data_IF_605168950383
#
_entry.id   IF_605168950383
#
_cell.length_a   1.000
_cell.length_b   1.000
_cell.length_c   1.000
_cell.angle_alpha   90.00
_cell.angle_beta   90.00
_cell.angle_gamma   90.00
#
_symmetry.space_group_name_H-M   'P 1'
#
loop_
_entity.id
_entity.type
_entity.pdbx_description
1 polymer ?
#
# COMPACT_ATOMS: atom_id res chain seq x y z
N UNK A 1 -37.41 -16.00 -15.09
CA UNK A 1 -37.36 -15.13 -16.37
C UNK A 1 -37.40 -13.30 -16.14
N UNK A 2 -37.80 -12.93 -15.42
CA UNK A 2 -38.33 -11.31 -15.11
C UNK A 2 -37.50 -10.67 -14.84
N UNK A 3 -36.22 -10.90 -13.83
CA UNK A 3 -34.84 -10.44 -13.57
C UNK A 3 -34.12 -9.39 -14.64
N UNK A 4 -34.01 -10.87 -15.75
CA UNK A 4 -33.55 -10.68 -16.86
C UNK A 4 -34.14 -9.34 -18.24
N UNK A 5 -35.38 -9.67 -18.31
CA UNK A 5 -36.13 -8.75 -19.00
C UNK A 5 -36.52 -7.33 -18.24
N UNK A 6 -36.30 -7.16 -17.26
CA UNK A 6 -36.30 -6.01 -16.70
C UNK A 6 -35.05 -5.09 -16.28
N UNK A 7 -33.95 -6.19 -16.21
CA UNK A 7 -32.85 -5.29 -16.78
C UNK A 7 -33.09 -4.72 -18.17
N UNK A 8 -32.73 -5.73 -19.17
CA UNK A 8 -33.44 -5.59 -20.30
C UNK A 8 -34.28 -3.80 -20.75
N UNK A 9 -35.34 -4.15 -20.28
CA UNK A 9 -36.09 -2.67 -20.29
C UNK A 9 -35.73 -1.82 -19.59
N UNK A 10 -35.16 -1.61 -18.68
CA UNK A 10 -34.32 -0.48 -17.99
C UNK A 10 -33.12 -0.14 -18.51
N UNK A 11 -32.13 -1.05 -19.82
CA UNK A 11 -31.61 -0.94 -20.60
C UNK A 11 -32.04 0.35 -21.74
N UNK A 12 -33.18 -0.47 -21.96
CA UNK A 12 -34.03 0.50 -23.09
C UNK A 12 -34.25 2.07 -22.90
N UNK A 13 -34.58 1.96 -21.74
CA UNK A 13 -35.39 2.93 -21.26
C UNK A 13 -34.68 4.21 -20.22
N UNK A 14 -33.38 3.91 -20.09
CA UNK A 14 -32.13 4.85 -20.06
C UNK A 14 -31.25 5.55 -21.23
N UNK A 15 -31.75 5.38 -22.16
CA UNK A 15 -31.27 6.61 -23.85
C UNK A 15 -29.80 6.28 -23.75
N UNK A 16 -29.68 7.08 -24.78
CA UNK A 16 -28.05 6.75 -25.35
C UNK A 16 -26.75 6.89 -24.16
N UNK A 17 -27.12 7.49 -23.11
CA UNK A 17 -25.83 7.48 -21.96
C UNK A 17 -25.64 5.87 -21.25
N UNK A 18 -26.53 5.22 -21.59
CA UNK A 18 -26.27 3.55 -20.94
C UNK A 18 -25.29 3.12 -21.67
N UNK A 19 -24.70 3.11 -22.70
CA UNK A 19 -23.88 2.77 -23.51
C UNK A 19 -22.25 2.83 -22.74
N UNK A 20 -22.20 3.88 -22.99
CA UNK A 20 -20.82 4.44 -22.00
C UNK A 20 -20.63 4.25 -21.01
N UNK A 21 -21.90 4.00 -19.88
CA UNK A 21 -21.74 3.96 -18.46
C UNK A 21 -20.88 2.45 -18.59
N UNK A 22 -21.98 1.49 -19.47
CA UNK A 22 -21.68 -0.09 -19.24
C UNK A 22 -20.37 -0.28 -19.79
N UNK A 23 -19.72 0.25 -20.74
CA UNK A 23 -18.48 0.19 -21.42
C UNK A 23 -17.30 0.65 -20.34
N UNK A 24 -17.75 1.59 -19.28
CA UNK A 24 -16.83 2.43 -18.08
C UNK A 24 -17.23 1.29 -17.35
N UNK A 25 -18.37 0.64 -17.00
CA UNK A 25 -18.27 -0.66 -16.09
C UNK A 25 -17.73 -1.98 -16.14
N UNK A 26 -17.88 -2.51 -17.89
CA UNK A 26 -17.13 -3.32 -18.34
C UNK A 26 -15.96 -3.33 -17.76
N UNK A 27 -15.36 -2.26 -18.38
CA UNK A 27 -13.44 -2.04 -18.04
C UNK A 27 -12.95 -2.09 -16.77
N UNK A 28 -13.38 -1.63 -15.77
CA UNK A 28 -13.58 -0.88 -14.71
C UNK A 28 -13.75 -2.41 -13.67
N UNK A 29 -14.61 -3.27 -14.01
CA UNK A 29 -15.14 -4.47 -13.41
C UNK A 29 -13.97 -5.62 -13.84
N UNK A 30 -13.08 -5.35 -15.15
CA UNK A 30 -12.00 -6.41 -15.76
C UNK A 30 -11.11 -6.23 -15.03
N UNK A 31 -10.61 -5.05 -14.77
CA UNK A 31 -9.07 -4.21 -13.91
C UNK A 31 -9.68 -5.22 -12.43
N UNK A 32 -10.68 -4.35 -11.86
CA UNK A 32 -11.09 -4.80 -10.29
C UNK A 32 -10.84 -6.55 -9.94
N UNK A 33 -10.69 -7.66 -11.63
CA UNK A 33 -10.86 -8.74 -11.40
C UNK A 33 -9.15 -9.16 -11.25
N UNK A 34 -8.51 -8.55 -12.55
CA UNK A 34 -7.45 -9.10 -12.28
C UNK A 34 -6.73 -9.15 -11.58
N UNK A 35 -6.94 -7.37 -11.10
CA UNK A 35 -6.46 -7.07 -9.12
C UNK A 35 -6.34 -7.91 -7.93
N UNK A 36 -7.75 -8.26 -8.20
CA UNK A 36 -8.03 -8.78 -7.05
C UNK A 36 -7.37 -10.37 -6.98
N UNK A 37 -7.40 -11.38 -8.24
CA UNK A 37 -6.67 -12.60 -8.48
C UNK A 37 -5.28 -12.04 -8.25
N UNK A 38 -4.53 -11.18 -8.74
CA UNK A 38 -3.14 -11.10 -8.44
C UNK A 38 -2.91 -10.67 -7.47
N UNK A 39 -3.50 -9.78 -7.19
CA UNK A 39 -3.04 -9.39 -5.27
C UNK A 39 -3.30 -10.50 -4.20
N UNK A 40 -4.17 -11.43 -4.27
CA UNK A 40 -4.48 -12.73 -3.45
C UNK A 40 -3.07 -13.49 -3.75
N UNK A 41 -2.81 -14.21 -5.27
CA UNK A 41 -1.57 -14.35 -5.57
C UNK A 41 -0.57 -13.78 -4.64
N UNK A 42 0.11 -12.68 -4.85
CA UNK A 42 1.45 -12.22 -3.66
C UNK A 42 0.64 -12.50 -2.43
N UNK A 43 -0.05 -12.14 -1.97
CA UNK A 43 -0.53 -12.51 -0.64
C UNK A 43 0.33 -14.33 -0.23
N UNK A 44 -0.67 -14.86 -1.26
CA UNK A 44 -0.44 -16.19 -0.92
C UNK A 44 1.16 -16.71 -0.77
N UNK A 45 1.78 -16.28 -1.83
CA UNK A 45 3.01 -16.88 -2.17
C UNK A 45 4.02 -16.07 -1.69
N UNK A 46 3.93 -14.58 -0.97
CA UNK A 46 4.65 -14.20 0.49
C UNK A 46 4.93 -14.49 1.40
N UNK A 47 3.46 -14.78 2.02
CA UNK A 47 3.74 -15.63 3.01
C UNK A 47 4.16 -17.10 3.10
N UNK A 48 3.65 -17.86 1.73
CA UNK A 48 4.71 -19.46 2.16
C UNK A 48 6.06 -19.05 1.70
N UNK A 49 6.40 -18.33 1.12
CA UNK A 49 8.34 -17.92 1.21
C UNK A 49 8.40 -17.79 2.31
N UNK A 50 8.08 -16.65 3.11
CA UNK A 50 8.66 -16.53 4.26
C UNK A 50 8.54 -17.31 5.43
N UNK A 51 7.67 -18.44 5.43
CA UNK A 51 7.24 -19.32 6.41
C UNK A 51 8.30 -20.54 6.08
N UNK A 52 8.88 -20.24 5.10
CA UNK A 52 10.25 -21.12 4.76
C UNK A 52 11.23 -20.82 4.73
N UNK A 53 11.72 -19.23 4.94
CA UNK A 53 12.83 -18.67 4.74
C UNK A 53 12.76 -18.55 6.41
N UNK A 54 11.90 -17.83 6.99
CA UNK A 54 12.22 -17.85 8.62
C UNK A 54 13.36 -19.12 9.40
N UNK A 55 13.03 -20.14 9.29
CA UNK A 55 13.76 -21.01 10.19
C UNK A 55 14.54 -21.11 9.42
N UNK A 56 15.44 -20.78 8.03
CA UNK A 56 16.79 -20.96 7.56
C UNK A 56 17.63 -20.10 8.20
N UNK A 57 17.03 -18.66 7.93
CA UNK A 57 17.72 -17.68 8.06
C UNK A 57 18.07 -17.59 9.96
N UNK A 58 17.02 -17.88 10.63
CA UNK A 58 17.07 -18.44 12.38
C UNK A 58 18.03 -19.14 13.01
N UNK A 59 18.80 -20.43 11.66
CA UNK A 59 19.67 -21.33 11.54
C UNK A 59 20.88 -20.72 11.19
N UNK A 60 21.24 -19.93 10.62
CA UNK A 60 22.40 -19.08 10.41
C UNK A 60 22.76 -19.85 9.26
N UNK A 61 21.98 -20.51 8.22
CA UNK A 61 22.46 -21.15 6.97
C UNK A 61 21.92 -20.21 5.52
N UNK A 62 22.81 -19.54 5.62
CA UNK A 62 22.52 -18.13 4.73
C UNK A 62 22.80 -18.32 2.98
N UNK A 63 23.37 -19.95 2.92
CA UNK A 63 23.68 -20.35 1.63
C UNK A 63 22.93 -20.93 1.29
N UNK A 64 22.05 -21.86 2.47
CA UNK A 64 20.43 -22.25 1.85
C UNK A 64 19.93 -21.41 1.20
N UNK A 65 19.22 -20.03 2.32
CA UNK A 65 18.98 -19.10 2.24
C UNK A 65 18.74 -18.20 0.87
N UNK A 66 19.89 -18.09 0.55
CA UNK A 66 20.18 -17.43 -0.89
C UNK A 66 20.14 -18.18 -1.66
N UNK A 67 20.02 -19.98 -1.73
CA UNK A 67 19.86 -20.41 -2.90
C UNK A 67 18.18 -20.67 -3.21
N UNK A 68 17.35 -21.16 -1.85
CA UNK A 68 15.92 -20.62 -2.08
C UNK A 68 15.21 -19.29 -2.43
N UNK A 69 15.64 -18.27 -2.25
CA UNK A 69 15.25 -17.07 -2.79
C UNK A 69 15.57 -16.60 -4.32
N UNK A 70 16.65 -17.40 -4.54
CA UNK A 70 17.12 -17.21 -6.46
C UNK A 70 16.10 -18.28 -7.33
N UNK A 71 15.46 -18.68 -6.24
CA UNK A 71 14.75 -20.12 -7.05
C UNK A 71 13.40 -19.35 -7.24
N UNK A 72 12.74 -18.52 -6.22
CA UNK A 72 11.83 -18.10 -5.89
C UNK A 72 11.03 -16.29 -6.82
N UNK A 73 10.20 -16.26 -7.60
CA UNK A 73 9.62 -14.93 -7.88
C UNK A 73 8.84 -13.97 -7.31
N UNK A 74 8.23 -14.50 -6.18
CA UNK A 74 7.24 -13.72 -5.16
C UNK A 74 8.57 -12.41 -4.50
N UNK A 75 7.46 -11.34 -3.91
CA UNK A 75 8.46 -9.55 -3.70
C UNK A 75 9.66 -10.06 -2.64
N UNK A 76 8.88 -11.15 -1.23
CA UNK A 76 9.62 -11.55 0.07
C UNK A 76 11.32 -11.84 -0.73
N UNK A 77 11.14 -13.16 -1.84
CA UNK A 77 12.16 -13.78 -2.23
C UNK A 77 13.27 -12.50 -2.93
N UNK A 78 12.61 -11.59 -3.88
CA UNK A 78 13.61 -10.12 -4.14
C UNK A 78 13.68 -9.73 -3.43
N UNK A 79 13.11 -9.32 -2.50
CA UNK A 79 13.64 -8.29 -0.90
C UNK A 79 14.68 -8.77 -0.49
N UNK A 80 14.24 -10.22 0.04
CA UNK A 80 15.65 -10.90 0.64
C UNK A 80 16.85 -11.19 -0.37
N UNK A 81 16.79 -10.98 -1.24
CA UNK A 81 18.03 -11.30 -2.32
C UNK A 81 18.87 -10.38 -2.43
N UNK A 82 18.40 -9.27 -2.44
CA UNK A 82 19.88 -7.85 -2.26
C UNK A 82 20.12 -8.69 -0.60
N UNK A 83 19.40 -8.28 0.12
CA UNK A 83 19.54 -8.12 1.53
C UNK A 83 20.57 -9.24 2.02
N UNK A 84 20.28 -10.35 1.44
CA UNK A 84 21.36 -11.72 1.50
C UNK A 84 23.03 -11.47 0.51
N UNK A 85 22.67 -10.65 -0.60
CA UNK A 85 23.78 -10.50 -1.49
C UNK A 85 24.55 -9.28 -0.75
N UNK A 86 23.86 -8.69 0.21
CA UNK A 86 25.38 -7.99 1.40
C UNK A 86 25.71 -8.90 2.35
N UNK A 87 25.07 -9.52 2.62
CA UNK A 87 25.50 -10.49 3.46
C UNK A 87 26.71 -11.43 3.77
N UNK A 88 27.70 -10.57 4.96
CA UNK A 88 29.43 -10.98 4.35
C UNK A 88 30.28 -10.13 3.79
N UNK A 89 29.83 -8.99 2.82
CA UNK A 89 30.25 -8.16 1.89
C UNK A 89 30.47 -6.46 2.87
N UNK A 90 29.65 -6.64 4.18
CA UNK A 90 29.08 -5.52 5.02
C UNK A 90 28.85 -5.76 6.48
N UNK A 91 29.93 -4.95 7.47
CA UNK A 91 29.60 -5.24 8.73
C UNK A 91 28.59 -4.36 9.51
N UNK A 92 27.69 -3.03 9.02
CA UNK A 92 26.53 -2.77 9.58
C UNK A 92 25.33 -3.17 9.30
N UNK A 93 24.49 -3.38 10.17
CA UNK A 93 23.15 -3.73 9.91
C UNK A 93 22.47 -3.29 9.13
N UNK A 94 22.48 -1.51 8.69
CA UNK A 94 22.01 -0.63 8.40
C UNK A 94 22.47 -1.01 6.93
N UNK A 95 23.50 -1.45 6.06
CA UNK A 95 23.91 -1.43 5.02
C UNK A 95 23.17 -2.03 4.75
N UNK A 96 22.86 -3.36 5.09
CA UNK A 96 21.52 -4.74 4.59
C UNK A 96 20.46 -4.31 4.43
N UNK A 97 20.00 -2.95 5.30
CA UNK A 97 18.84 -2.46 5.41
C UNK A 97 18.23 -1.66 4.63
N UNK A 98 19.22 -0.76 4.01
CA UNK A 98 19.69 0.17 3.24
C UNK A 98 19.00 -0.64 1.66
N UNK A 99 19.43 -1.73 1.80
CA UNK A 99 19.47 -2.50 0.45
C UNK A 99 18.25 -3.48 0.48
N UNK A 100 17.34 -3.83 1.66
CA UNK A 100 16.43 -3.98 1.19
C UNK A 100 15.36 -2.50 1.22
N UNK A 101 15.24 -2.08 1.56
CA UNK A 101 14.27 -0.34 0.90
C UNK A 101 14.32 -0.39 -0.08
N UNK A 102 15.85 -0.47 -0.59
CA UNK A 102 16.08 -0.25 -2.13
C UNK A 102 15.16 -0.87 -3.18
N UNK A 103 15.18 -2.51 -2.66
CA UNK A 103 14.36 -3.50 -3.36
C UNK A 103 12.68 -2.90 -3.17
N UNK A 104 12.34 -2.69 -1.96
CA UNK A 104 10.64 -2.04 -1.45
C UNK A 104 10.25 -1.20 -2.16
N UNK A 105 10.96 0.11 -2.98
CA UNK A 105 11.22 0.91 -3.89
C UNK A 105 10.82 0.74 -4.97
N UNK A 106 11.46 -0.30 -5.66
CA UNK A 106 11.13 -1.22 -6.94
C UNK A 106 9.80 -2.14 -6.57
N UNK A 107 9.51 -2.31 -5.65
CA UNK A 107 8.08 -3.74 -5.66
C UNK A 107 6.77 -2.64 -5.18
N UNK A 108 7.10 -2.23 -4.26
CA UNK A 108 6.22 -1.42 -3.95
C UNK A 108 5.02 -0.59 -4.86
N UNK A 109 5.48 0.14 -6.27
CA UNK A 109 4.91 0.75 -7.47
C UNK A 109 4.22 -0.67 -8.39
N UNK A 110 4.81 -1.80 -8.50
CA UNK A 110 4.40 -2.85 -9.06
C UNK A 110 2.86 -3.26 -8.45
N UNK A 111 3.46 -3.49 -6.84
CA UNK A 111 1.80 -3.78 -6.09
C UNK A 111 0.71 -2.58 -6.39
N UNK A 112 0.61 -1.68 -5.84
CA UNK A 112 -0.48 -0.20 -6.27
C UNK A 112 -0.40 0.06 -7.70
N UNK A 113 0.35 -0.17 -8.74
CA UNK A 113 -0.02 -0.51 -10.38
C UNK A 113 -1.38 -0.73 -10.48
N UNK A 114 -2.08 0.51 -11.33
CA UNK A 114 -3.62 -0.42 -11.89
C UNK A 114 -4.92 -0.11 -10.77
N UNK A 115 -4.45 -0.42 -9.52
CA UNK A 115 -5.31 -0.45 -8.65
C UNK A 115 -6.00 1.24 -8.27
N UNK A 116 -5.31 2.63 -8.72
CA UNK A 116 -6.18 3.48 -9.36
C UNK A 116 -7.28 3.73 -10.25
N UNK A 117 -7.00 2.74 -11.03
CA UNK A 117 -7.89 2.64 -12.73
C UNK A 117 -9.12 2.58 -12.05
N UNK A 118 -9.30 1.44 -11.05
CA UNK A 118 -10.62 0.99 -10.33
C UNK A 118 -11.18 2.27 -10.00
N UNK A 119 -10.91 3.33 -9.30
CA UNK A 119 -11.09 4.78 -8.46
C UNK A 119 -11.53 5.60 -9.87
N UNK A 120 -10.46 5.50 -11.34
CA UNK A 120 -11.24 5.83 -12.28
C UNK A 120 -11.97 5.91 -13.10
N UNK A 121 -12.44 4.64 -13.54
CA UNK A 121 -13.65 4.16 -13.41
C UNK A 121 -14.82 4.62 -12.70
N UNK A 122 -15.06 4.17 -11.62
CA UNK A 122 -16.01 4.25 -10.70
C UNK A 122 -16.79 6.16 -10.61
N UNK A 123 -15.49 6.61 -10.74
CA UNK A 123 -15.76 7.89 -10.29
C UNK A 123 -16.21 8.65 -12.26
N UNK A 124 -15.15 7.80 -13.46
CA UNK A 124 -16.12 8.04 -14.76
C UNK A 124 -17.83 7.82 -15.06
N UNK A 125 -18.06 6.64 -14.25
CA UNK A 125 -19.64 6.31 -14.42
C UNK A 125 -20.43 6.87 -13.83
N UNK A 126 -20.04 7.46 -12.20
CA UNK A 126 -20.70 8.26 -11.92
C UNK A 126 -20.71 9.57 -12.45
N UNK A 127 -19.90 10.27 -13.20
CA UNK A 127 -20.10 11.72 -14.09
C UNK A 127 -20.70 11.51 -15.12
N UNK A 128 -21.05 10.55 -15.53
CA UNK A 128 -21.51 9.72 -17.48
C UNK A 128 -22.87 10.34 -16.84
N UNK A 129 -23.56 9.47 -15.36
CA UNK A 129 -24.81 8.96 -15.16
C UNK A 129 -25.16 10.41 -14.53
N UNK A 130 -24.40 11.61 -13.93
CA UNK A 130 -25.06 12.79 -13.63
C UNK A 130 -24.75 13.82 -15.02
N UNK A 131 -23.71 13.46 -16.51
CA UNK A 131 -24.11 14.23 -17.28
C UNK A 131 -24.92 13.69 -18.62
N UNK A 132 -25.29 12.31 -17.74
CA UNK A 132 -26.97 11.76 -18.68
C UNK A 132 -28.17 12.57 -18.44
N UNK A 133 -28.47 12.91 -16.94
CA UNK A 133 -29.40 13.67 -16.81
C UNK A 133 -29.34 15.27 -17.06
N UNK A 134 -28.35 15.30 -17.16
CA UNK A 134 -27.95 17.07 -18.14
C UNK A 134 -28.53 16.79 -18.84
N UNK A 135 -28.07 15.82 -20.11
CA UNK A 135 -28.74 15.92 -21.31
C UNK A 135 -30.11 15.66 -21.26
N UNK A 136 -30.42 13.99 -20.73
CA UNK A 136 -32.11 14.34 -20.77
C UNK A 136 -32.58 15.52 -20.16
N UNK A 137 -32.51 16.18 -19.52
CA UNK A 137 -33.53 17.39 -18.86
C UNK A 137 -33.19 18.40 -20.21
N UNK A 138 -32.33 19.06 -21.40
CA UNK A 138 -31.89 19.47 -22.15
C UNK A 138 -33.10 19.29 -22.98
N UNK A 139 -32.83 18.29 -23.28
CA UNK A 139 -33.64 17.06 -24.49
C UNK A 139 -35.13 17.62 -24.06
N UNK A 140 -35.82 16.92 -23.18
CA UNK A 140 -36.90 17.52 -22.09
C UNK A 140 -37.13 18.76 -22.51
N UNK A 141 -36.27 19.92 -22.12
CA UNK A 141 -37.08 21.05 -22.48
C UNK A 141 -37.38 21.78 -23.65
N UNK A 142 -36.53 21.30 -24.06
CA UNK A 142 -36.49 20.97 -25.81
C UNK A 142 -37.46 20.48 -26.51
N UNK A 143 -38.10 19.42 -26.31
CA UNK A 143 -39.26 18.87 -26.77
C UNK A 143 -40.67 19.59 -26.70
N UNK A 144 -40.89 20.49 -25.05
CA UNK A 144 -41.47 20.65 -24.78
C UNK A 144 -41.99 22.20 -25.49
N UNK A 145 -40.76 22.75 -25.85
CA UNK A 145 -40.73 23.92 -26.07
C UNK A 145 -41.61 24.19 -27.29
N UNK A 146 -41.85 22.70 -28.31
CA UNK A 146 -42.53 22.89 -29.69
C UNK A 146 -43.68 21.81 -29.66
N UNK A 147 -44.28 21.56 -28.83
CA UNK A 147 -44.88 20.43 -28.05
C UNK A 147 -46.77 21.21 -28.54
N UNK A 148 -47.75 20.43 -28.46
CA UNK A 148 -49.06 20.86 -27.92
C UNK A 148 -49.67 21.28 -26.79
N UNK A 149 -49.70 21.75 -25.87
CA UNK A 149 -49.71 21.94 -24.62
C UNK A 149 -50.68 20.36 -23.82
N UNK A 150 -51.84 19.66 -24.47
CA UNK A 150 -52.07 18.61 -23.96
C UNK A 150 -50.66 17.47 -23.82
N UNK A 151 -49.52 17.48 -24.30
CA UNK A 151 -48.58 16.74 -24.49
C UNK A 151 -47.44 16.95 -23.42
N UNK A 152 -47.60 18.09 -23.36
CA UNK A 152 -45.87 18.88 -22.73
C UNK A 152 -45.91 17.91 -21.23
N UNK A 153 -46.61 17.48 -20.38
CA UNK A 153 -46.56 16.94 -19.60
C UNK A 153 -45.85 15.52 -18.94
N UNK A 154 -46.65 14.63 -20.89
CA UNK A 154 -46.17 13.38 -20.38
C UNK A 154 -44.92 13.54 -21.23
N UNK A 155 -44.56 14.41 -22.39
CA UNK A 155 -42.46 14.30 -22.95
C UNK A 155 -42.16 15.24 -21.85
N UNK A 156 -42.61 15.60 -21.04
CA UNK A 156 -41.07 16.07 -19.82
C UNK A 156 -41.55 14.92 -19.07
N UNK A 157 -42.30 14.48 -18.73
CA UNK A 157 -42.19 13.16 -17.67
C UNK A 157 -41.30 12.20 -18.12
N UNK A 158 -41.84 11.55 -19.04
CA UNK A 158 -41.10 10.64 -20.27
C UNK A 158 -39.38 11.16 -19.90
N UNK A 159 -39.05 12.28 -20.75
CA UNK A 159 -37.49 13.05 -20.55
C UNK A 159 -36.99 12.95 -19.12
N UNK A 160 -37.56 13.29 -18.19
CA UNK A 160 -37.30 13.15 -16.44
C UNK A 160 -36.83 11.70 -16.69
N UNK A 161 -37.72 11.08 -16.59
CA UNK A 161 -38.05 9.25 -15.87
C UNK A 161 -36.37 8.83 -17.10
N UNK A 162 -36.28 9.22 -18.50
CA UNK A 162 -34.66 8.40 -19.35
C UNK A 162 -33.76 8.99 -17.95
N UNK A 163 -33.75 10.62 -17.63
CA UNK A 163 -32.75 11.04 -16.89
C UNK A 163 -32.21 10.43 -15.62
N UNK A 164 -33.29 10.58 -15.08
CA UNK A 164 -33.49 9.40 -13.52
C UNK A 164 -32.58 8.04 -13.55
N UNK A 165 -33.38 7.28 -14.44
CA UNK A 165 -32.73 6.21 -14.98
C UNK A 165 -31.34 5.95 -15.41
N UNK A 166 -30.69 6.93 -16.01
CA UNK A 166 -29.13 7.10 -16.26
C UNK A 166 -28.68 7.30 -15.28
N UNK A 167 -28.99 8.23 -14.14
CA UNK A 167 -28.02 8.46 -12.88
C UNK A 167 -28.36 7.41 -12.15
N UNK A 168 -29.35 6.65 -11.88
CA UNK A 168 -29.40 5.75 -11.14
C UNK A 168 -28.47 4.39 -11.64
N UNK A 169 -28.17 4.49 -12.73
CA UNK A 169 -27.72 3.04 -13.40
C UNK A 169 -25.60 3.13 -13.35
N UNK A 170 -25.64 4.95 -13.30
CA UNK A 170 -24.14 5.43 -13.15
C UNK A 170 -23.80 5.33 -11.54
N UNK A 171 -24.56 4.98 -10.85
CA UNK A 171 -24.51 4.87 -8.98
C UNK A 171 -24.29 3.93 -8.90
N UNK A 172 -25.35 2.68 -9.22
CA UNK A 172 -25.79 1.46 -9.55
C UNK A 172 -23.74 0.79 -9.86
N UNK A 173 -23.91 1.79 -10.56
CA UNK A 173 -21.75 0.94 -11.28
C UNK A 173 -21.14 1.70 -10.59
N UNK A 174 -20.84 2.90 -9.98
CA UNK A 174 -20.05 3.38 -9.49
C UNK A 174 -19.49 3.07 -7.89
N UNK A 175 -20.72 2.75 -7.77
CA UNK A 175 -20.56 2.57 -5.76
C UNK A 175 -20.19 1.38 -5.38
N UNK A 176 -20.68 0.14 -5.92
CA UNK A 176 -19.89 -0.90 -6.28
C UNK A 176 -17.93 -0.90 -6.47
N UNK A 177 -17.65 -0.05 -7.70
CA UNK A 177 -16.60 0.06 -8.22
C UNK A 177 -15.75 0.18 -6.84
N UNK A 178 -16.37 1.50 -6.27
CA UNK A 178 -15.69 2.13 -5.42
C UNK A 178 -15.42 1.48 -3.84
N UNK A 179 -16.14 0.70 -3.80
CA UNK A 179 -15.81 -0.34 -2.60
C UNK A 179 -14.68 -1.20 -2.90
N UNK A 180 -14.81 -1.62 -3.93
CA UNK A 180 -14.08 -2.61 -4.38
C UNK A 180 -12.30 -2.03 -4.70
N UNK A 181 -12.62 -0.69 -5.20
CA UNK A 181 -11.03 0.05 -5.04
C UNK A 181 -10.82 0.59 -3.67
N UNK A 182 -11.27 0.54 -2.64
CA UNK A 182 -11.18 0.27 -1.12
C UNK A 182 -10.13 -0.79 -0.69
N UNK A 183 -11.37 -2.16 -0.84
CA UNK A 183 -10.61 -2.97 -0.56
C UNK A 183 -9.16 -3.76 -0.83
N UNK A 184 -9.33 -3.66 -2.70
CA UNK A 184 -7.87 -4.23 -3.09
C UNK A 184 -6.50 -2.79 -2.58
N UNK A 185 -6.82 -1.66 -2.11
CA UNK A 185 -6.00 -0.96 -1.70
C UNK A 185 -5.74 -1.10 -0.25
N UNK A 186 -6.59 -1.35 0.32
CA UNK A 186 -6.47 -2.05 1.72
C UNK A 186 -5.54 -3.11 1.88
N UNK A 187 -6.02 -4.34 0.93
CA UNK A 187 -5.13 -5.58 0.41
C UNK A 187 -3.60 -5.25 0.00
N UNK A 188 -3.01 -3.88 -0.90
CA UNK A 188 -2.53 -3.73 -1.61
C UNK A 188 -1.48 -2.89 -0.22
N UNK A 189 -1.98 -2.38 1.20
CA UNK A 189 -1.04 -1.76 2.22
C UNK A 189 -0.98 -3.04 2.71
N UNK A 190 -2.12 -3.76 3.32
CA UNK A 190 -1.26 -5.30 4.13
C UNK A 190 -0.50 -6.10 3.38
N UNK A 191 -0.30 -5.85 1.94
CA UNK A 191 0.78 -6.38 1.84
C UNK A 191 2.57 -5.96 2.01
N UNK A 192 2.36 -4.42 1.60
CA UNK A 192 3.48 -3.97 2.08
C UNK A 192 3.84 -3.96 2.99
N UNK A 193 2.92 -3.79 4.03
CA UNK A 193 3.48 -4.02 5.71
C UNK A 193 3.93 -5.18 5.65
N UNK A 194 3.52 -6.37 5.67
CA UNK A 194 3.94 -7.72 5.81
C UNK A 194 5.75 -7.55 5.17
N UNK A 195 5.56 -7.12 3.79
CA UNK A 195 6.98 -7.16 3.12
C UNK A 195 8.29 -5.94 4.45
N UNK A 196 7.26 -4.88 4.85
CA UNK A 196 8.60 -4.39 5.58
C UNK A 196 8.26 -5.13 6.67
N UNK A 197 7.27 -6.01 7.42
CA UNK A 197 7.48 -6.17 8.66
C UNK A 197 8.82 -7.80 8.49
N UNK A 198 9.04 -8.42 7.07
CA UNK A 198 9.74 -9.44 6.52
C UNK A 198 11.44 -8.87 6.67
N UNK A 199 11.43 -7.37 6.36
CA UNK A 199 12.79 -7.05 5.91
C UNK A 199 13.16 -6.46 7.25
N UNK A 200 12.37 -6.13 8.36
CA UNK A 200 12.86 -5.66 9.60
C UNK A 200 13.33 -7.25 10.31
N UNK A 201 12.55 -8.49 10.50
CA UNK A 201 12.49 -9.38 10.92
C UNK A 201 14.05 -10.00 10.70
N UNK A 202 14.06 -10.01 9.05
CA UNK A 202 15.52 -10.61 8.40
C UNK A 202 16.48 -9.70 8.34
N UNK A 203 16.50 -8.47 8.90
CA UNK A 203 17.65 -7.66 9.30
C UNK A 203 18.29 -7.99 10.89
N UNK A 204 17.06 -8.49 11.73
CA UNK A 204 17.26 -8.73 13.33
C UNK A 204 17.94 -10.23 12.75
N UNK A 205 17.34 -11.09 12.77
CA UNK A 205 18.16 -12.35 12.33
C UNK A 205 19.66 -12.60 11.35
N UNK A 206 19.81 -11.77 10.50
CA UNK A 206 20.93 -11.80 10.12
C UNK A 206 21.97 -11.17 10.87
N UNK A 207 21.69 -10.27 11.91
CA UNK A 207 22.71 -9.20 12.29
C UNK A 207 22.92 -10.35 14.06
N UNK A 208 21.70 -11.33 14.28
CA UNK A 208 21.93 -11.99 15.88
C UNK A 208 22.98 -13.36 15.44
N UNK A 209 22.72 -13.66 14.41
CA UNK A 209 23.07 -14.88 13.87
C UNK A 209 24.91 -14.84 13.65
N UNK A 210 25.20 -13.45 12.85
CA UNK A 210 26.45 -12.89 12.57
C UNK A 210 27.09 -12.22 13.83
N UNK A 211 26.70 -12.16 14.81
CA UNK A 211 27.23 -11.91 16.60
C UNK A 211 27.31 -13.00 17.09
N UNK A 212 26.22 -14.26 16.77
CA UNK A 212 26.90 -15.80 17.35
C UNK A 212 28.17 -16.26 16.96
N UNK A 213 28.25 -16.08 15.31
CA UNK A 213 29.53 -16.77 14.97
C UNK A 213 30.79 -15.89 14.92
N UNK A 214 30.68 -14.54 15.36
CA UNK A 214 31.85 -14.08 15.85
C UNK A 214 32.16 -14.33 17.49
N UNK A 215 31.05 -14.40 18.07
CA UNK A 215 31.42 -15.14 19.35
C UNK A 215 32.18 -16.31 19.28
N UNK A 216 31.75 -17.39 18.85
CA UNK A 216 32.33 -18.62 18.77
C UNK A 216 33.92 -18.37 17.96
N UNK A 217 33.85 -17.49 16.54
CA UNK A 217 35.06 -17.62 16.11
C UNK A 217 36.21 -16.52 16.79
N UNK A 218 35.56 -15.68 17.75
CA UNK A 218 37.32 -14.85 18.27
C UNK A 218 38.02 -16.24 18.97
N UNK A 219 38.91 -15.33 19.01
CA UNK A 219 40.04 -16.08 19.59
C UNK A 219 39.95 -16.01 21.45
N UNK A 220 40.57 -17.43 21.78
CA UNK A 220 40.57 -17.48 23.40
C UNK A 220 40.88 -16.30 24.36
N UNK A 221 41.88 -15.55 23.58
CA UNK A 221 42.55 -14.55 24.39
C UNK A 221 41.04 -13.42 24.74
N UNK A 222 40.33 -12.51 23.51
CA UNK A 222 39.34 -11.70 23.91
C UNK A 222 38.17 -11.93 24.42
N UNK A 223 37.56 -13.26 25.04
CA UNK A 223 36.96 -13.56 25.83
C UNK A 223 36.89 -13.68 27.20
N UNK A 224 38.35 -13.38 27.82
CA UNK A 224 38.86 -12.87 28.72
C UNK A 224 38.56 -11.80 28.95
N UNK A 225 38.37 -10.56 28.06
CA UNK A 225 39.06 -8.89 28.60
C UNK A 225 37.60 -8.83 29.24
N UNK A 226 36.19 -8.77 28.60
CA UNK A 226 34.54 -8.36 28.29
C UNK A 226 33.85 -8.58 30.15
N UNK A 227 34.60 -9.66 30.67
CA UNK A 227 33.96 -10.59 31.55
C UNK A 227 34.77 -9.86 32.91
N UNK A 228 35.74 -8.55 33.27
CA UNK A 228 35.56 -8.09 34.28
C UNK A 228 34.52 -6.85 34.82
N UNK A 229 34.08 -7.79 36.04
CA UNK A 229 32.89 -6.79 36.58
C UNK A 229 33.37 -5.43 37.03
N UNK A 230 33.03 -4.31 36.65
CA UNK A 230 33.36 -3.29 37.36
C UNK A 230 32.72 -2.72 38.22
N UNK A 231 34.39 -3.03 39.29
CA UNK A 231 34.42 -2.76 40.39
C UNK A 231 34.37 -1.37 40.88
N UNK A 232 33.03 -0.86 41.59
CA UNK A 232 32.33 0.67 42.41
C UNK A 232 33.76 0.72 43.06
N UNK A 233 34.86 1.84 42.70
CA UNK A 233 35.44 2.49 43.93
C UNK A 233 34.80 3.89 44.18
N UNK A 234 34.04 3.60 45.45
CA UNK A 234 34.50 4.52 46.30
C UNK A 234 35.24 5.38 46.77
N UNK A 235 35.85 6.55 47.29
CA UNK A 235 36.67 7.14 48.35
C UNK A 235 37.98 7.90 47.75
N UNK A 236 37.54 9.11 47.76
CA UNK A 236 38.18 10.48 48.37
C UNK A 236 37.83 11.58 47.42
N UNK A 237 37.00 12.49 48.00
CA UNK A 237 37.03 13.10 49.32
C UNK A 237 37.99 13.26 50.67
N UNK A 238 38.95 14.71 49.72
CA UNK A 238 39.07 15.84 50.97
C UNK A 238 39.72 16.32 50.47
N UNK A 239 39.56 18.18 50.42
CA UNK A 239 41.11 18.88 50.80
C UNK A 239 41.32 19.93 48.82
N UNK A 240 40.46 21.33 48.52
CA UNK A 240 40.58 22.40 48.77
C UNK A 240 42.47 22.99 49.01
N UNK A 241 42.46 24.07 48.48
CA UNK A 241 41.71 25.77 48.72
C UNK A 241 41.41 26.49 47.05
N UNK A 242 40.81 27.85 47.01
CA UNK A 242 40.99 28.74 46.50
C UNK A 242 40.78 29.28 45.07
N UNK A 243 40.37 30.20 44.51
CA UNK A 243 39.85 31.20 43.70
C UNK A 243 38.83 31.69 43.15
N UNK A 244 38.09 32.06 44.73
CA UNK A 244 36.90 33.01 44.19
C UNK A 244 37.40 34.82 44.12
N UNK A 245 37.74 34.87 43.40
CA UNK A 245 37.48 36.78 43.74
C UNK A 245 37.40 37.10 41.77
N UNK A 246 36.39 38.16 41.50
CA UNK A 246 35.98 39.56 40.57
C UNK A 246 35.69 38.40 39.39
N UNK A 247 34.33 38.39 38.97
CA UNK A 247 33.61 39.21 37.89
C UNK A 247 32.02 39.52 38.17
N UNK A 248 31.16 39.98 39.06
CA UNK A 248 30.28 39.93 39.24
C UNK A 248 30.39 41.91 39.78
N UNK A 249 30.49 42.38 38.75
CA UNK A 249 30.12 44.05 38.78
C UNK A 249 30.16 44.35 37.53
N UNK A 250 29.23 44.14 36.72
CA UNK A 250 29.27 45.61 35.74
C UNK A 250 28.19 45.02 34.78
N UNK A 251 26.69 44.68 35.11
CA UNK A 251 25.66 44.64 34.42
C UNK A 251 24.29 45.78 35.51
N UNK A 252 24.85 46.76 35.78
CA UNK A 252 24.34 48.10 35.78
C UNK A 252 24.87 49.04 35.82
N UNK A 253 24.50 49.72 34.54
CA UNK A 253 24.73 50.55 33.72
C UNK A 253 24.61 50.13 32.30
N UNK A 254 23.14 50.63 31.35
CA UNK A 254 22.98 51.03 30.52
C UNK A 254 21.56 50.26 30.09
N UNK A 255 20.27 50.45 30.71
CA UNK A 255 19.02 50.22 30.24
C UNK A 255 18.11 51.39 31.03
#
# INVERSE_FOLDING_TARGET
MDFFNSVIEFFQTGGTFMYPILVVAALGSAVAIERFIRLHYERHTNRTMWDKLQPILSSGDFDRARNLVKQDNSSVAKLLSMGLARQGAVRRREDIEIAMEESMMEITPQLEKRTPYVALFSNIATLLGLLGTIMGLIEAFTAVANANPAEKADLLSASISVAMNTTAFGLMTGIPLLIVHALLNSLTGEIIDSLEMVSVKASNLIDSSTRRRFEIDAPASEKKAENKPVKKSEKHSKAQPEAQAKTEEQQTETA
#
